data_IF_630137018250
#
_entry.id   IF_630137018250
#
_cell.length_a   1.000
_cell.length_b   1.000
_cell.length_c   1.000
_cell.angle_alpha   90.00
_cell.angle_beta   90.00
_cell.angle_gamma   90.00
#
_symmetry.space_group_name_H-M   'P 1'
#
loop_
_entity.id
_entity.type
_entity.pdbx_description
1 polymer ?
#
# COMPACT_ATOMS: atom_id res chain seq x y z
N UNK A 1 -2.78 19.30 -40.52
CA UNK A 1 -1.46 19.34 -39.93
C UNK A 1 -1.74 20.20 -39.00
N UNK A 2 -1.89 20.24 -37.21
CA UNK A 2 -2.06 20.65 -36.52
C UNK A 2 -0.95 20.76 -35.66
N UNK A 3 0.05 21.57 -35.79
CA UNK A 3 1.36 22.12 -34.96
C UNK A 3 0.73 21.79 -33.50
N UNK A 4 1.43 20.76 -32.79
CA UNK A 4 1.63 20.50 -31.33
C UNK A 4 2.44 21.19 -31.06
N UNK A 5 2.13 22.15 -30.86
CA UNK A 5 3.04 23.22 -29.37
C UNK A 5 3.66 21.80 -28.67
N UNK A 6 5.00 22.42 -28.54
CA UNK A 6 5.82 21.46 -27.10
C UNK A 6 5.40 22.38 -26.52
N UNK A 7 4.04 21.99 -25.30
CA UNK A 7 3.91 22.39 -24.15
C UNK A 7 5.55 22.64 -23.63
N UNK A 8 6.23 23.54 -23.07
CA UNK A 8 7.13 23.65 -22.36
C UNK A 8 7.90 23.33 -21.04
N UNK A 9 8.54 21.83 -21.23
CA UNK A 9 8.60 21.39 -20.00
C UNK A 9 8.39 19.70 -19.68
N UNK A 10 7.35 19.36 -20.82
CA UNK A 10 6.43 18.06 -20.72
C UNK A 10 7.94 17.22 -21.22
N UNK A 11 7.84 16.08 -21.07
CA UNK A 11 9.10 14.52 -20.72
C UNK A 11 10.02 15.63 -21.10
N UNK A 12 10.95 16.74 -20.35
CA UNK A 12 12.13 17.34 -19.95
C UNK A 12 13.07 16.67 -19.13
N UNK A 13 14.24 16.87 -18.82
CA UNK A 13 15.05 16.19 -17.91
C UNK A 13 14.48 16.76 -16.77
N UNK A 14 13.77 18.26 -16.67
CA UNK A 14 13.02 18.50 -14.91
C UNK A 14 12.30 17.53 -14.83
N UNK A 15 11.22 17.25 -15.55
CA UNK A 15 10.18 16.30 -15.00
C UNK A 15 10.80 14.78 -14.61
N UNK A 16 11.55 14.27 -15.43
CA UNK A 16 12.53 12.87 -15.05
C UNK A 16 13.03 13.55 -13.42
N UNK A 17 13.53 14.30 -12.95
CA UNK A 17 13.91 15.09 -12.04
C UNK A 17 12.89 15.05 -10.96
N UNK A 18 11.90 15.60 -11.35
CA UNK A 18 10.86 15.52 -10.84
C UNK A 18 10.19 14.30 -10.13
N UNK A 19 9.97 13.20 -11.07
CA UNK A 19 9.67 11.94 -10.85
C UNK A 19 10.33 11.67 -9.29
N UNK A 20 11.57 11.24 -10.10
CA UNK A 20 12.87 10.42 -8.66
C UNK A 20 12.48 11.66 -7.42
N UNK A 21 12.99 12.57 -7.15
CA UNK A 21 12.14 13.25 -6.11
C UNK A 21 11.03 13.13 -4.98
N UNK A 22 9.61 13.17 -6.24
CA UNK A 22 8.50 12.13 -5.86
C UNK A 22 8.52 10.88 -5.51
N UNK A 23 9.37 10.12 -5.83
CA UNK A 23 9.63 8.81 -5.54
C UNK A 23 10.28 8.66 -4.45
N UNK A 24 11.56 9.51 -3.66
CA UNK A 24 12.27 9.45 -2.69
C UNK A 24 11.05 9.99 -1.31
N UNK A 25 10.06 11.26 -2.00
CA UNK A 25 9.40 12.00 -1.29
C UNK A 25 8.25 10.91 -0.57
N UNK A 26 7.73 9.76 -1.51
CA UNK A 26 6.86 8.43 -1.16
C UNK A 26 7.80 7.69 -0.17
N UNK A 27 9.03 7.61 -0.48
CA UNK A 27 10.29 6.49 0.20
C UNK A 27 10.00 7.31 1.50
N UNK A 28 10.11 8.61 2.02
CA UNK A 28 10.36 9.31 3.12
C UNK A 28 9.02 9.34 4.19
N UNK A 29 7.85 9.63 3.06
CA UNK A 29 6.64 9.70 3.90
C UNK A 29 5.78 8.25 4.46
N UNK A 30 6.71 7.15 4.43
CA UNK A 30 6.06 5.89 4.57
C UNK A 30 6.60 5.42 5.57
N UNK A 31 8.11 5.90 6.19
CA UNK A 31 8.51 5.12 6.94
C UNK A 31 8.24 5.33 8.85
N UNK A 32 7.08 6.35 9.00
CA UNK A 32 6.32 6.15 10.27
C UNK A 32 5.74 5.02 10.30
N UNK A 33 5.26 4.53 9.32
CA UNK A 33 4.26 2.97 9.15
C UNK A 33 5.04 1.54 9.04
N UNK A 34 6.33 1.65 9.25
CA UNK A 34 7.35 0.43 9.37
C UNK A 34 8.35 0.74 10.77
N UNK A 35 7.73 1.42 11.16
CA UNK A 35 8.38 1.30 12.95
C UNK A 35 7.53 0.78 14.01
N UNK A 36 6.09 0.62 14.11
CA UNK A 36 5.30 0.06 14.81
C UNK A 36 5.90 -1.60 13.95
N UNK A 37 5.88 -2.12 13.29
CA UNK A 37 6.17 -3.15 12.62
C UNK A 37 7.52 -3.95 13.08
N UNK A 38 8.86 -3.35 13.05
CA UNK A 38 9.91 -3.19 13.73
C UNK A 38 10.39 -3.49 15.35
N UNK A 39 9.26 -2.79 15.77
CA UNK A 39 9.84 -2.20 16.79
C UNK A 39 8.30 -2.89 18.32
N UNK A 40 7.49 -3.60 17.24
CA UNK A 40 6.44 -4.18 17.71
C UNK A 40 6.63 -4.60 19.18
N UNK A 41 7.26 -5.75 19.13
CA UNK A 41 7.76 -6.00 21.12
C UNK A 41 8.30 -5.43 21.64
N UNK A 42 9.15 -4.31 21.97
CA UNK A 42 9.44 -2.96 22.12
C UNK A 42 8.24 -1.90 22.79
N UNK A 43 7.68 -1.27 22.04
CA UNK A 43 6.34 -0.60 21.96
C UNK A 43 5.38 -1.64 22.60
N UNK A 44 4.98 -3.06 22.74
CA UNK A 44 4.08 -3.78 23.79
C UNK A 44 4.81 -4.23 24.62
N UNK A 45 5.85 -4.14 25.10
CA UNK A 45 6.67 -4.37 26.54
C UNK A 45 6.34 -3.23 27.37
N UNK A 46 6.51 -1.93 26.70
CA UNK A 46 6.32 -1.22 27.45
C UNK A 46 4.75 -0.34 27.89
N UNK A 47 3.64 -0.76 26.92
CA UNK A 47 2.65 -0.82 27.40
C UNK A 47 1.72 -2.32 27.35
N UNK A 48 2.38 -3.11 28.78
CA UNK A 48 1.82 -3.94 28.91
C UNK A 48 2.27 -5.51 28.61
N UNK A 49 2.61 -5.06 27.96
CA UNK A 49 3.18 -6.58 26.90
C UNK A 49 1.80 -6.95 25.89
N UNK A 50 0.65 -6.19 25.68
CA UNK A 50 -0.30 -6.39 24.47
C UNK A 50 0.28 -5.76 23.15
N UNK A 51 0.76 -6.82 22.27
CA UNK A 51 1.02 -6.21 21.16
C UNK A 51 0.21 -6.31 19.96
N UNK A 52 -1.48 -6.04 20.60
CA UNK A 52 -2.85 -4.96 19.91
C UNK A 52 -2.22 -3.68 19.80
N UNK A 53 -1.73 -3.14 21.22
CA UNK A 53 -1.03 -1.99 20.98
C UNK A 53 -0.40 -0.90 19.66
N UNK A 54 0.44 -1.74 19.55
CA UNK A 54 1.41 -1.07 18.36
C UNK A 54 0.47 -1.47 16.96
N UNK A 55 0.14 -2.80 16.97
CA UNK A 55 -0.86 -2.82 15.70
C UNK A 55 -2.03 -2.28 15.87
N UNK A 56 -2.73 -1.49 16.64
CA UNK A 56 -3.53 -0.41 16.81
C UNK A 56 -2.93 0.49 16.25
N UNK A 57 -1.92 1.23 16.48
CA UNK A 57 -1.13 2.10 15.96
C UNK A 57 -1.24 2.06 14.71
N UNK A 58 -0.71 0.89 13.92
CA UNK A 58 -0.08 1.14 12.48
C UNK A 58 -1.66 0.89 11.77
N UNK A 59 -3.11 0.88 12.65
CA UNK A 59 -4.08 0.05 11.93
C UNK A 59 -4.72 1.57 11.67
N UNK A 60 -4.59 2.63 12.75
CA UNK A 60 -4.49 3.90 12.87
C UNK A 60 -4.23 4.72 11.39
N UNK A 61 -2.90 4.78 11.68
CA UNK A 61 -2.32 5.00 10.42
C UNK A 61 -2.30 4.95 9.28
N UNK A 62 -2.52 3.45 8.75
CA UNK A 62 -2.76 3.29 7.62
C UNK A 62 -4.43 3.21 7.09
N UNK A 63 -5.17 3.20 7.76
CA UNK A 63 -6.67 3.98 7.35
C UNK A 63 -6.59 5.03 7.77
N UNK A 64 -6.05 6.39 7.92
CA UNK A 64 -6.16 7.65 8.00
C UNK A 64 -5.43 7.91 6.83
N UNK A 65 -4.29 7.38 6.47
CA UNK A 65 -3.28 7.10 5.40
C UNK A 65 -4.41 7.31 3.82
N UNK A 66 -5.40 6.23 4.00
CA UNK A 66 -6.31 5.99 2.85
C UNK A 66 -7.48 7.01 3.21
N UNK A 67 -7.96 7.50 3.64
CA UNK A 67 -8.67 8.43 3.71
C UNK A 67 -7.97 10.13 3.55
N UNK A 68 -6.98 10.23 4.14
CA UNK A 68 -6.26 11.15 4.04
C UNK A 68 -5.80 11.36 2.03
N UNK A 69 -5.46 10.15 1.83
CA UNK A 69 -5.27 10.31 0.36
C UNK A 69 -6.18 10.82 -0.42
N UNK A 70 -7.32 11.04 -0.70
CA UNK A 70 -8.82 11.36 -1.03
C UNK A 70 -8.74 12.94 -0.68
N UNK A 71 -8.28 13.51 0.21
CA UNK A 71 -8.13 14.79 1.28
C UNK A 71 -7.00 15.33 0.42
N UNK A 72 -6.03 15.04 0.63
CA UNK A 72 -4.61 15.43 -0.07
C UNK A 72 -5.04 15.77 -1.69
N UNK A 73 -4.92 14.93 -2.05
CA UNK A 73 -5.38 14.60 -3.14
C UNK A 73 -6.30 15.94 -3.44
N UNK A 74 -7.23 16.19 -3.17
CA UNK A 74 -8.49 16.68 -3.46
C UNK A 74 -7.52 18.47 -3.03
N UNK A 75 -7.08 18.39 -2.10
CA UNK A 75 -6.21 19.89 -1.83
C UNK A 75 -5.02 20.28 -3.02
N UNK A 76 -4.54 19.00 -3.30
CA UNK A 76 -3.61 19.54 -4.69
C UNK A 76 -3.93 19.97 -5.86
N UNK A 77 -5.49 19.34 -5.86
CA UNK A 77 -5.92 19.94 -7.58
C UNK A 77 -6.67 21.57 -7.07
N UNK A 78 -6.87 21.91 -5.98
CA UNK A 78 -7.18 23.08 -5.63
C UNK A 78 -6.48 24.29 -5.35
N UNK A 79 -5.34 23.93 -4.96
CA UNK A 79 -3.44 24.60 -4.53
C UNK A 79 -2.71 24.54 -5.40
N UNK A 80 -2.13 23.14 -4.90
CA UNK A 80 -0.46 22.89 -5.82
C UNK A 80 -0.01 21.56 -5.27
N UNK A 81 0.45 20.80 -5.97
CA UNK A 81 1.35 19.43 -5.23
C UNK A 81 2.17 20.08 -4.03
N UNK A 82 2.37 20.99 -3.89
CA UNK A 82 3.88 21.64 -2.88
C UNK A 82 3.10 21.79 -2.59
N UNK A 83 1.36 22.40 -1.81
CA UNK A 83 0.74 22.29 -0.29
C UNK A 83 0.58 20.97 -0.11
N UNK A 84 0.07 20.24 0.20
CA UNK A 84 0.47 18.76 0.59
C UNK A 84 1.82 18.59 1.31
N UNK A 85 2.86 18.20 0.40
CA UNK A 85 4.03 18.01 0.80
C UNK A 85 4.49 19.20 1.58
N UNK A 86 4.11 20.27 1.68
CA UNK A 86 4.95 21.34 3.23
C UNK A 86 4.00 20.89 4.32
N UNK A 87 2.62 20.61 4.29
CA UNK A 87 1.61 19.98 5.30
C UNK A 87 2.42 18.41 5.80
N UNK A 88 2.87 17.72 4.83
CA UNK A 88 3.55 16.32 5.00
C UNK A 88 4.81 16.58 6.40
N UNK A 89 5.38 16.95 5.25
CA UNK A 89 6.99 17.77 6.19
C UNK A 89 6.42 18.21 7.58
N UNK A 90 5.73 19.42 7.84
CA UNK A 90 5.18 19.56 9.28
C UNK A 90 4.71 18.75 10.07
N UNK A 91 4.17 17.54 9.50
CA UNK A 91 3.03 16.85 9.73
C UNK A 91 3.82 15.54 10.39
N UNK A 92 5.00 15.09 9.68
CA UNK A 92 5.76 13.85 9.75
C UNK A 92 6.46 14.76 11.47
N UNK A 93 6.97 15.67 11.38
CA UNK A 93 7.83 15.97 12.57
C UNK A 93 7.10 16.20 13.43
N UNK A 94 5.62 16.78 14.02
CA UNK A 94 5.25 16.95 14.56
C UNK A 94 4.56 15.58 15.16
N UNK A 95 4.16 14.40 14.26
CA UNK A 95 3.73 13.27 14.32
C UNK A 95 4.65 12.19 15.25
N UNK A 96 5.58 12.30 14.95
CA UNK A 96 7.27 11.38 14.95
C UNK A 96 6.99 12.04 16.77
N UNK A 97 7.23 13.13 16.71
CA UNK A 97 7.40 14.11 18.46
C UNK A 97 6.33 13.29 19.07
N UNK A 98 4.88 13.78 18.85
CA UNK A 98 3.60 13.40 19.40
C UNK A 98 3.53 11.91 20.01
N UNK A 99 3.52 11.08 19.00
CA UNK A 99 3.65 9.75 19.06
C UNK A 99 4.81 9.07 20.32
N UNK A 100 5.96 9.44 20.23
CA UNK A 100 6.54 9.48 20.76
C UNK A 100 6.94 9.87 22.36
N UNK A 101 5.75 10.83 22.69
CA UNK A 101 5.79 11.98 23.71
C UNK A 101 5.31 11.57 25.29
N UNK A 102 4.08 10.50 24.80
CA UNK A 102 3.20 9.95 26.08
C UNK A 102 3.02 8.27 25.68
N UNK A 103 1.51 8.22 26.37
CA UNK A 103 0.91 7.19 26.73
C UNK A 103 0.45 6.76 25.37
N UNK A 104 -0.14 5.75 25.05
CA UNK A 104 -1.02 4.62 24.19
C UNK A 104 -2.23 5.84 23.71
N UNK A 105 -2.46 6.96 24.23
CA UNK A 105 -3.38 7.89 23.21
C UNK A 105 -2.46 8.84 22.57
N UNK A 106 -1.44 9.26 22.75
CA UNK A 106 -0.24 9.74 22.13
C UNK A 106 -0.27 9.19 21.24
N UNK A 107 0.58 7.63 21.24
CA UNK A 107 0.53 6.92 20.13
C UNK A 107 -0.41 6.67 19.06
N UNK A 108 -1.52 6.68 19.41
CA UNK A 108 -2.52 6.57 18.64
C UNK A 108 -2.78 7.68 17.83
N UNK A 109 -3.06 9.27 18.41
CA UNK A 109 -3.49 10.08 17.73
C UNK A 109 -2.51 10.81 17.26
N UNK A 110 -0.98 10.22 17.66
CA UNK A 110 0.22 10.72 16.26
C UNK A 110 0.27 9.65 14.85
N UNK A 111 -0.27 8.70 15.55
CA UNK A 111 -0.29 8.04 14.03
C UNK A 111 -1.33 7.91 12.91
N UNK A 112 -2.88 8.23 14.06
CA UNK A 112 -3.94 8.38 13.29
C UNK A 112 -3.65 9.92 12.62
N UNK A 113 -3.17 11.32 13.00
CA UNK A 113 -3.59 12.49 12.36
C UNK A 113 -2.10 13.17 11.75
N UNK A 114 -1.51 13.10 12.58
CA UNK A 114 -0.14 13.72 12.12
C UNK A 114 1.01 13.22 10.88
N UNK A 115 0.85 11.46 11.50
CA UNK A 115 1.85 10.61 10.39
C UNK A 115 0.65 10.02 9.50
N UNK A 116 -0.30 9.55 9.60
CA UNK A 116 -1.52 8.98 8.85
C UNK A 116 -1.66 10.05 7.67
N UNK A 117 -3.09 10.44 8.02
CA UNK A 117 -4.03 11.32 7.65
C UNK A 117 -3.14 12.68 6.72
N UNK A 118 -2.07 13.25 7.57
CA UNK A 118 -1.80 14.66 7.26
C UNK A 118 -0.25 14.39 6.22
N UNK A 119 0.52 13.23 6.95
CA UNK A 119 1.95 13.04 6.40
C UNK A 119 2.06 12.24 5.63
N UNK A 120 1.96 10.49 5.52
CA UNK A 120 2.21 10.13 4.36
C UNK A 120 0.86 9.81 3.48
N UNK A 121 -0.49 10.14 3.34
CA UNK A 121 -1.51 10.36 2.64
C UNK A 121 -0.81 11.42 1.64
N UNK A 122 0.01 12.72 1.89
CA UNK A 122 0.30 14.09 0.98
C UNK A 122 1.47 13.28 -0.01
N UNK A 123 1.97 12.14 -0.01
CA UNK A 123 2.79 11.73 -0.60
C UNK A 123 2.73 11.20 -2.31
N UNK A 124 1.70 10.06 -2.60
CA UNK A 124 1.59 9.00 -3.13
C UNK A 124 0.35 9.91 -3.88
N UNK A 125 -0.74 10.14 -3.78
CA UNK A 125 -1.71 10.78 -4.75
C UNK A 125 -1.37 12.15 -5.24
N UNK A 126 -1.20 13.00 -4.37
CA UNK A 126 -0.62 14.21 -5.07
C UNK A 126 0.31 13.78 -6.19
N UNK A 127 1.74 13.33 -5.69
CA UNK A 127 2.55 13.01 -6.57
C UNK A 127 2.14 12.52 -7.91
N UNK A 128 1.46 11.38 -8.05
CA UNK A 128 0.94 10.82 -8.65
C UNK A 128 -0.08 11.27 -10.07
N UNK A 129 -0.61 12.01 -9.24
CA UNK A 129 -1.25 13.67 -10.24
C UNK A 129 -0.81 14.08 -11.18
N UNK A 130 0.34 14.98 -10.36
CA UNK A 130 1.04 15.80 -10.64
C UNK A 130 1.94 15.40 -11.85
N UNK A 131 2.93 13.96 -11.24
CA UNK A 131 3.26 13.42 -12.93
C UNK A 131 2.62 13.24 -14.14
N UNK A 132 1.42 12.95 -13.92
CA UNK A 132 1.02 12.64 -15.33
C UNK A 132 1.12 13.55 -16.34
N UNK A 133 1.18 14.69 -15.57
CA UNK A 133 0.43 15.92 -16.34
C UNK A 133 2.05 16.65 -17.08
N UNK A 134 3.42 15.92 -15.83
CA UNK A 134 4.39 16.01 -16.91
C UNK A 134 5.24 15.34 -17.98
N UNK A 135 4.34 14.62 -18.22
CA UNK A 135 4.82 13.47 -18.99
C UNK A 135 3.51 13.18 -20.14
N UNK A 136 3.82 13.17 -21.50
CA UNK A 136 3.09 12.64 -22.59
C UNK A 136 3.83 11.30 -23.40
N UNK A 137 4.86 11.49 -23.71
CA UNK A 137 5.46 9.89 -24.64
C UNK A 137 5.92 8.77 -23.81
N UNK A 138 6.22 9.12 -22.62
CA UNK A 138 6.93 8.06 -21.46
C UNK A 138 6.09 8.33 -19.81
N UNK A 139 5.24 8.71 -20.24
CA UNK A 139 3.34 8.55 -19.02
C UNK A 139 3.51 7.36 -18.41
N UNK A 140 3.39 6.32 -19.49
CA UNK A 140 3.13 5.08 -18.44
C UNK A 140 4.64 4.71 -17.56
N UNK A 141 6.05 4.63 -18.19
CA UNK A 141 7.23 4.57 -16.98
C UNK A 141 7.28 5.50 -16.40
N UNK A 142 6.69 7.13 -16.55
CA UNK A 142 6.84 7.87 -15.01
C UNK A 142 5.94 7.28 -14.36
N UNK A 143 4.65 6.76 -14.60
CA UNK A 143 3.86 6.43 -13.31
C UNK A 143 4.13 5.17 -12.49
N UNK A 144 4.81 4.18 -13.14
CA UNK A 144 5.11 2.91 -13.09
C UNK A 144 6.59 3.32 -11.60
N UNK A 145 7.47 4.70 -12.06
CA UNK A 145 8.53 4.98 -11.46
C UNK A 145 7.67 5.22 -9.78
N UNK A 146 6.34 6.00 -10.14
CA UNK A 146 6.06 6.52 -9.06
C UNK A 146 5.53 5.52 -7.85
N UNK A 147 5.42 4.38 -8.83
CA UNK A 147 4.56 2.94 -7.87
C UNK A 147 5.75 2.07 -7.51
N UNK A 148 7.21 2.65 -7.22
CA UNK A 148 7.78 2.04 -7.08
C UNK A 148 8.45 2.77 -5.50
N UNK A 149 7.15 4.08 -5.43
CA UNK A 149 8.04 4.63 -4.13
C UNK A 149 7.73 3.93 -2.67
N UNK A 150 6.60 3.40 -2.50
CA UNK A 150 5.98 2.81 -1.46
C UNK A 150 6.67 1.46 -1.10
N UNK A 151 7.15 0.67 -1.98
CA UNK A 151 7.96 -0.71 -1.98
C UNK A 151 9.61 0.05 -1.35
N UNK A 152 10.14 1.18 -2.28
CA UNK A 152 11.26 1.68 -1.50
C UNK A 152 11.49 1.95 -0.42
N UNK A 153 10.09 2.83 0.35
CA UNK A 153 9.77 2.58 1.58
C UNK A 153 9.84 1.70 2.63
N UNK A 154 9.42 0.83 2.60
CA UNK A 154 8.92 -0.38 3.31
C UNK A 154 10.30 -1.21 2.65
N UNK A 155 11.50 -1.03 1.66
CA UNK A 155 12.56 -2.06 1.97
C UNK A 155 13.78 -0.89 2.81
N UNK A 156 13.97 0.49 2.55
CA UNK A 156 14.55 1.26 3.28
C UNK A 156 14.22 1.16 4.78
N UNK A 157 13.09 1.75 5.44
CA UNK A 157 13.14 1.97 6.58
C UNK A 157 12.88 0.86 7.77
N UNK A 158 12.50 -0.24 7.57
CA UNK A 158 13.21 -1.87 8.41
C UNK A 158 14.63 -2.01 8.39
N UNK A 159 15.53 -1.67 7.67
CA UNK A 159 16.66 -1.56 7.81
C UNK A 159 17.27 -0.18 8.69
N UNK A 160 16.91 0.54 8.43
CA UNK A 160 17.14 1.97 9.15
C UNK A 160 16.97 2.01 10.60
N UNK A 161 15.19 1.14 11.05
CA UNK A 161 15.30 1.01 11.92
C UNK A 161 16.13 0.04 13.13
N UNK A 162 16.41 -1.09 12.21
CA UNK A 162 17.35 -2.26 12.95
C UNK A 162 18.84 -1.58 13.03
N UNK A 163 18.77 -0.33 12.53
CA UNK A 163 20.03 0.08 12.85
C UNK A 163 20.12 1.06 14.52
N UNK A 164 18.95 1.75 13.99
CA UNK A 164 18.23 2.95 15.17
C UNK A 164 18.17 2.04 16.53
N UNK A 165 17.43 1.32 16.34
CA UNK A 165 16.56 0.48 17.95
C UNK A 165 17.44 0.20 18.88
N UNK A 166 18.83 -0.32 18.73
CA UNK A 166 19.57 -0.84 19.55
C UNK A 166 20.13 0.12 20.19
N UNK A 167 20.30 1.19 19.94
CA UNK A 167 20.77 2.31 20.42
C UNK A 167 20.45 3.64 20.90
N UNK A 168 19.29 3.60 20.23
CA UNK A 168 17.87 4.96 20.36
C UNK A 168 16.63 4.69 20.85
N UNK A 169 16.62 3.41 21.03
CA UNK A 169 14.77 2.69 21.30
C UNK A 169 14.11 3.05 20.31
N UNK A 170 12.57 2.45 20.43
CA UNK A 170 11.90 3.29 19.53
C UNK A 170 11.36 4.32 18.96
N UNK A 171 10.92 5.21 20.64
CA UNK A 171 10.38 6.57 20.93
C UNK A 171 11.72 7.61 20.08
N UNK A 172 12.48 7.73 20.68
CA UNK A 172 13.70 8.34 20.03
C UNK A 172 14.16 8.29 18.40
N UNK A 173 14.27 6.97 17.98
CA UNK A 173 14.36 6.61 16.31
C UNK A 173 12.71 7.33 15.97
N UNK A 174 11.59 7.14 16.41
CA UNK A 174 10.59 7.88 15.84
C UNK A 174 10.41 9.46 15.17
N UNK A 175 11.33 9.61 16.39
CA UNK A 175 11.85 11.33 16.69
C UNK A 175 12.66 11.48 15.33
N UNK A 176 13.55 10.74 15.32
CA UNK A 176 15.05 10.59 14.34
C UNK A 176 14.34 10.87 12.95
N UNK A 177 13.42 9.79 12.76
CA UNK A 177 12.64 9.68 11.69
C UNK A 177 11.68 11.51 11.38
N UNK A 178 11.13 11.38 12.49
CA UNK A 178 10.53 13.33 12.60
C UNK A 178 10.83 13.87 11.45
N UNK A 179 12.24 13.77 12.71
CA UNK A 179 12.43 14.88 12.53
C UNK A 179 13.75 15.06 10.95
N UNK A 180 14.16 14.30 10.27
CA UNK A 180 15.43 13.85 8.95
C UNK A 180 13.86 13.50 8.08
N UNK A 181 12.76 13.19 8.10
CA UNK A 181 11.77 13.11 7.40
C UNK A 181 11.23 14.56 6.89
N UNK A 182 10.86 14.94 7.89
CA UNK A 182 9.92 15.91 7.88
C UNK A 182 11.40 17.13 6.94
N UNK A 183 12.03 17.12 7.67
CA UNK A 183 12.87 18.57 6.53
C UNK A 183 13.45 18.23 5.76
N UNK A 184 13.84 16.98 5.02
CA UNK A 184 13.91 16.59 3.95
C UNK A 184 12.62 16.39 2.80
N UNK A 185 11.60 15.77 2.75
CA UNK A 185 10.14 16.36 2.81
C UNK A 185 9.52 17.95 2.43
N UNK A 186 9.77 18.61 3.59
CA UNK A 186 9.71 20.41 3.64
C UNK A 186 11.09 20.83 2.63
N UNK A 187 12.16 20.05 2.18
CA UNK A 187 13.48 20.82 1.23
C UNK A 187 12.70 20.23 -0.58
N UNK A 188 11.61 18.84 -0.18
CA UNK A 188 11.73 18.23 -1.85
C UNK A 188 10.45 19.30 -2.33
N UNK A 189 9.22 19.47 -1.13
CA UNK A 189 8.08 20.37 -1.34
C UNK A 189 8.32 21.46 -2.22
N UNK A 190 9.48 22.10 -1.81
CA UNK A 190 10.32 23.71 -2.30
C UNK A 190 10.61 23.36 -4.01
N UNK A 191 11.04 22.44 -4.17
CA UNK A 191 11.47 21.81 -5.72
C UNK A 191 10.70 21.68 -6.60
N UNK A 192 9.38 21.05 -5.85
CA UNK A 192 8.01 20.71 -6.50
C UNK A 192 7.58 21.90 -7.13
N UNK A 193 6.96 21.45 -8.50
CA UNK A 193 6.30 22.10 -9.39
C UNK A 193 4.87 21.86 -9.66
N UNK A 194 3.88 22.73 -9.88
CA UNK A 194 2.54 22.22 -10.52
C UNK A 194 2.95 21.56 -11.78
N UNK A 195 2.37 20.74 -12.67
CA UNK A 195 2.39 20.25 -14.05
C UNK A 195 1.78 21.46 -15.12
N UNK A 196 2.45 21.62 -16.03
CA UNK A 196 1.82 22.46 -17.12
C UNK A 196 0.96 22.34 -17.83
N UNK A 197 0.55 20.68 -17.65
CA UNK A 197 -1.23 20.42 -18.05
C UNK A 197 -2.14 20.82 -17.26
N UNK A 198 -2.42 21.80 -16.91
CA UNK A 198 -4.13 21.57 -16.42
C UNK A 198 -5.01 20.20 -16.56
N UNK A 199 -5.49 19.38 -15.67
CA UNK A 199 -6.47 18.59 -15.79
C UNK A 199 -7.58 19.81 -16.36
N UNK A 200 -7.59 19.20 -17.55
CA UNK A 200 -9.15 19.17 -18.37
C UNK A 200 -9.74 18.41 -17.44
N UNK A 201 -10.74 18.80 -16.84
CA UNK A 201 -12.41 17.97 -16.54
C UNK A 201 -13.10 17.72 -17.49
N UNK A 202 -12.41 16.47 -17.98
CA UNK A 202 -13.30 15.67 -19.08
C UNK A 202 -14.24 15.62 -18.86
N UNK A 203 -15.34 16.02 -20.19
CA UNK A 203 -16.90 15.56 -19.47
C UNK A 203 -17.05 14.24 -19.24
N UNK A 204 -17.32 13.35 -17.94
CA UNK A 204 -17.71 12.01 -18.00
C UNK A 204 -18.60 11.60 -19.22
N UNK A 205 -18.06 10.59 -19.81
CA UNK A 205 -19.63 9.97 -21.03
C UNK A 205 -20.19 9.57 -20.14
N UNK A 206 -21.43 9.00 -20.85
CA UNK A 206 -21.95 8.24 -20.18
C UNK A 206 -21.92 6.75 -20.14
N UNK A 207 -22.51 6.41 -18.88
CA UNK A 207 -22.21 5.12 -18.35
C UNK A 207 -22.66 4.01 -18.83
N UNK A 208 -22.06 3.50 -20.34
CA UNK A 208 -22.56 2.31 -20.49
C UNK A 208 -22.57 1.25 -19.40
N UNK A 209 -23.20 0.58 -19.05
CA UNK A 209 -22.71 -0.50 -18.31
C UNK A 209 -23.48 -2.12 -18.50
N UNK A 210 -24.02 -2.13 -19.99
CA UNK A 210 -24.55 -3.21 -20.38
C UNK A 210 -23.75 -4.43 -21.02
N UNK A 211 -22.17 -4.23 -20.80
CA UNK A 211 -21.10 -5.23 -21.27
C UNK A 211 -21.02 -5.89 -19.45
N UNK A 212 -21.61 -5.61 -18.32
CA UNK A 212 -21.11 -5.62 -17.12
C UNK A 212 -21.53 -7.08 -17.12
N UNK A 213 -20.66 -8.40 -16.77
CA UNK A 213 -20.99 -9.89 -16.27
C UNK A 213 -22.19 -9.63 -14.82
N UNK A 214 -22.11 -8.84 -13.90
CA UNK A 214 -23.61 -8.71 -13.08
C UNK A 214 -23.68 -7.24 -12.95
N UNK A 215 -25.01 -7.09 -12.03
CA UNK A 215 -25.31 -5.02 -11.91
C UNK A 215 -24.01 -4.94 -11.15
N UNK A 216 -23.80 -3.56 -11.67
CA UNK A 216 -22.47 -2.76 -11.57
C UNK A 216 -22.39 -2.39 -9.11
N UNK A 217 -24.01 -2.22 -8.90
CA UNK A 217 -23.58 -2.45 -7.31
C UNK A 217 -22.70 -3.69 -6.84
N UNK A 218 -23.81 -5.30 -6.82
CA UNK A 218 -23.28 -5.86 -6.75
C UNK A 218 -21.50 -6.41 -7.54
N UNK A 219 -21.57 -6.32 -8.21
CA UNK A 219 -19.63 -6.21 -8.46
C UNK A 219 -19.17 -4.94 -8.15
N UNK A 220 -19.15 -4.05 -7.65
CA UNK A 220 -18.66 -3.22 -6.46
C UNK A 220 -18.22 -3.84 -5.50
N UNK A 221 -19.21 -4.20 -4.68
CA UNK A 221 -19.57 -4.76 -3.15
C UNK A 221 -18.61 -5.95 -3.42
N UNK A 222 -18.64 -6.87 -4.65
CA UNK A 222 -17.90 -7.98 -4.42
C UNK A 222 -16.54 -7.53 -4.85
N UNK A 223 -16.39 -6.46 -5.49
CA UNK A 223 -14.57 -6.50 -6.00
C UNK A 223 -14.39 -5.81 -4.60
N UNK A 224 -14.88 -4.65 -3.56
CA UNK A 224 -14.49 -4.22 -2.74
C UNK A 224 -14.06 -5.50 -1.46
N UNK A 225 -14.58 -5.91 -1.08
CA UNK A 225 -15.35 -7.18 -0.60
C UNK A 225 -13.85 -8.16 -0.66
N UNK A 226 -13.63 -8.42 -1.76
CA UNK A 226 -12.57 -8.64 -2.05
C UNK A 226 -10.87 -8.61 -2.23
N UNK A 227 -11.12 -7.24 -2.05
CA UNK A 227 -9.53 -5.96 -2.14
C UNK A 227 -9.48 -6.43 -0.87
N UNK A 228 -10.79 -6.01 0.35
CA UNK A 228 -10.74 -6.04 1.86
C UNK A 228 -9.66 -7.20 2.16
N UNK A 229 -10.01 -8.55 1.75
CA UNK A 229 -9.80 -9.67 2.21
C UNK A 229 -8.61 -10.46 2.05
N UNK A 230 -8.11 -9.52 0.49
CA UNK A 230 -6.65 -10.01 0.11
C UNK A 230 -5.69 -9.42 1.17
N UNK A 231 -6.16 -7.88 1.31
CA UNK A 231 -5.43 -7.12 1.84
C UNK A 231 -5.42 -7.58 3.54
N UNK A 232 -6.18 -7.90 3.99
CA UNK A 232 -6.36 -8.27 5.16
C UNK A 232 -5.48 -9.72 5.42
N UNK A 233 -5.86 -10.46 4.52
CA UNK A 233 -4.90 -11.77 4.69
C UNK A 233 -3.08 -10.85 4.65
N UNK A 234 -3.07 -10.37 3.75
CA UNK A 234 -1.53 -9.83 3.55
C UNK A 234 -0.90 -9.16 4.80
N UNK A 235 -1.62 -8.44 5.41
CA UNK A 235 -1.18 -7.50 6.60
C UNK A 235 -0.50 -8.66 7.53
N UNK A 236 -1.19 -9.61 8.54
CA UNK A 236 -0.88 -10.49 9.41
C UNK A 236 0.59 -10.94 9.02
N UNK A 237 1.24 -11.86 8.40
CA UNK A 237 2.69 -12.01 8.10
C UNK A 237 3.54 -10.53 8.27
N UNK A 238 2.81 -9.74 7.35
CA UNK A 238 3.67 -8.15 7.10
C UNK A 238 3.82 -7.63 8.27
N UNK A 239 3.18 -7.38 9.06
CA UNK A 239 2.81 -6.12 10.00
C UNK A 239 3.19 -7.45 11.77
N UNK A 240 3.86 -8.73 11.66
CA UNK A 240 3.96 -9.63 12.43
C UNK A 240 5.44 -10.05 12.27
N UNK A 241 5.83 -10.32 10.99
CA UNK A 241 7.02 -11.00 10.86
C UNK A 241 8.59 -10.71 11.70
N UNK A 242 8.86 -9.59 12.21
CA UNK A 242 9.45 -9.37 13.25
C UNK A 242 9.25 -9.70 14.25
N UNK A 243 8.16 -9.50 15.19
CA UNK A 243 7.77 -10.43 16.55
C UNK A 243 7.77 -11.62 16.39
N UNK A 244 7.04 -12.58 15.22
CA UNK A 244 7.45 -13.50 15.04
C UNK A 244 8.21 -14.68 14.81
N UNK A 245 9.59 -13.82 13.89
CA UNK A 245 10.94 -14.27 14.14
C UNK A 245 11.57 -14.50 15.49
N UNK A 246 11.37 -13.31 16.08
CA UNK A 246 11.80 -13.06 17.77
C UNK A 246 11.17 -14.28 18.10
N UNK A 247 9.76 -14.83 18.33
CA UNK A 247 9.20 -15.63 19.25
C UNK A 247 9.44 -17.07 18.82
N UNK A 248 10.37 -17.16 17.29
CA UNK A 248 11.10 -18.40 16.58
C UNK A 248 12.36 -18.18 17.81
N UNK A 249 12.77 -17.13 18.30
CA UNK A 249 14.30 -17.33 18.70
C UNK A 249 15.27 -16.52 18.16
N UNK A 250 15.43 -16.17 16.68
CA UNK A 250 15.51 -15.55 16.02
C UNK A 250 15.79 -13.93 16.07
N UNK A 251 16.81 -13.34 15.76
CA UNK A 251 17.69 -12.26 15.70
C UNK A 251 15.65 -11.46 14.69
N UNK A 252 15.58 -10.02 15.85
CA UNK A 252 15.09 -9.49 14.82
C UNK A 252 15.56 -8.91 13.69
N UNK A 253 16.29 -8.48 13.21
CA UNK A 253 17.22 -8.93 11.92
C UNK A 253 16.66 -9.16 11.43
N UNK A 254 16.66 -10.90 11.28
CA UNK A 254 15.98 -11.31 10.26
C UNK A 254 14.93 -11.18 9.61
N UNK A 255 13.55 -10.70 11.05
CA UNK A 255 12.71 -10.61 10.15
C UNK A 255 12.40 -9.28 9.40
N UNK A 256 13.04 -8.32 9.38
CA UNK A 256 13.77 -7.04 8.77
C UNK A 256 13.77 -7.66 7.65
N UNK A 257 14.88 -8.65 7.48
CA UNK A 257 15.16 -9.12 5.97
C UNK A 257 14.11 -9.70 5.21
N UNK A 258 13.29 -10.26 6.16
CA UNK A 258 11.90 -11.23 5.59
C UNK A 258 11.16 -10.18 4.98
N UNK A 259 10.57 -9.04 5.89
CA UNK A 259 10.06 -7.73 4.83
C UNK A 259 10.35 -7.43 3.68
N UNK A 260 11.76 -7.43 3.75
CA UNK A 260 12.60 -6.63 2.59
C UNK A 260 12.53 -7.12 1.68
N UNK A 261 12.80 -8.83 1.64
CA UNK A 261 12.65 -9.80 0.53
C UNK A 261 10.96 -9.80 0.07
N UNK A 262 10.15 -9.54 0.56
CA UNK A 262 8.87 -10.17 0.70
C UNK A 262 8.44 -8.64 -0.65
N UNK A 263 9.15 -7.51 -0.03
CA UNK A 263 8.62 -6.02 -1.07
C UNK A 263 9.97 -6.26 -2.17
N UNK A 264 10.98 -6.51 -2.19
CA UNK A 264 11.37 -6.69 -3.22
C UNK A 264 11.12 -8.10 -4.48
N UNK A 265 10.97 -8.93 -3.88
CA UNK A 265 9.84 -9.66 -4.66
C UNK A 265 8.62 -9.31 -5.34
N UNK A 266 8.17 -8.53 -4.29
CA UNK A 266 6.72 -7.93 -5.20
C UNK A 266 6.70 -6.56 -6.35
N UNK A 267 7.90 -6.04 -6.03
CA UNK A 267 8.57 -5.13 -7.31
C UNK A 267 9.17 -5.89 -8.35
N UNK A 268 10.27 -7.22 -8.13
CA UNK A 268 9.80 -8.02 -9.70
C UNK A 268 9.08 -8.84 -10.25
N UNK A 269 8.01 -9.18 -9.17
CA UNK A 269 6.71 -9.99 -9.88
C UNK A 269 6.00 -8.79 -10.35
N UNK A 270 6.01 -7.79 -10.28
CA UNK A 270 4.63 -6.48 -10.52
C UNK A 270 5.06 -6.59 -12.19
N UNK A 271 6.32 -6.65 -12.66
CA UNK A 271 6.69 -6.49 -13.95
C UNK A 271 5.62 -7.89 -14.81
N UNK A 272 6.31 -9.06 -14.31
CA UNK A 272 6.06 -10.28 -14.94
C UNK A 272 4.48 -10.84 -14.97
N UNK A 273 3.96 -10.13 -13.64
CA UNK A 273 2.31 -10.10 -13.47
C UNK A 273 1.59 -9.65 -14.50
N UNK A 274 2.00 -8.46 -14.34
CA UNK A 274 1.07 -7.03 -14.82
C UNK A 274 1.52 -7.92 -17.08
N UNK A 275 2.61 -8.55 -16.97
CA UNK A 275 2.40 -8.94 -18.67
C UNK A 275 1.32 -10.08 -18.63
N UNK A 276 1.92 -10.99 -17.98
CA UNK A 276 0.64 -11.98 -17.61
C UNK A 276 -0.44 -11.39 -18.10
N UNK A 277 -1.03 -10.55 -17.39
CA UNK A 277 -2.24 -10.06 -17.05
C UNK A 277 -3.21 -9.66 -18.60
N UNK A 278 -2.27 -9.15 -19.42
CA UNK A 278 -2.08 -8.95 -20.88
C UNK A 278 -2.90 -9.84 -21.77
N UNK A 279 -1.76 -11.30 -21.28
CA UNK A 279 -2.35 -12.44 -22.29
C UNK A 279 -3.50 -13.73 -21.66
N UNK A 280 -3.62 -13.83 -20.26
CA UNK A 280 -4.47 -14.47 -20.25
C UNK A 280 -5.71 -13.70 -18.89
N UNK A 281 -5.55 -12.57 -19.62
CA UNK A 281 -6.33 -11.30 -18.54
C UNK A 281 -6.93 -11.45 -16.50
N UNK A 282 -6.88 -9.51 -16.28
CA UNK A 282 -6.60 -9.86 -14.94
C UNK A 282 -7.07 -10.89 -13.57
N UNK A 283 -8.36 -10.98 -14.19
CA UNK A 283 -9.03 -11.90 -13.07
C UNK A 283 -8.32 -13.27 -13.09
N UNK A 284 -7.68 -13.78 -13.82
CA UNK A 284 -7.51 -15.21 -14.00
C UNK A 284 -5.63 -14.63 -12.87
N UNK A 285 -5.28 -13.53 -13.56
CA UNK A 285 -3.76 -13.74 -12.91
C UNK A 285 -4.19 -13.34 -11.56
N UNK A 286 -5.01 -12.75 -10.89
CA UNK A 286 -5.51 -12.32 -9.93
C UNK A 286 -5.72 -13.73 -8.93
N UNK A 287 -6.20 -14.34 -9.58
CA UNK A 287 -6.67 -15.64 -8.93
C UNK A 287 -5.67 -16.47 -8.70
N UNK A 288 -4.74 -16.44 -9.77
CA UNK A 288 -3.13 -16.93 -9.66
C UNK A 288 -2.75 -16.56 -8.53
N UNK A 289 -2.34 -15.00 -8.36
CA UNK A 289 -1.75 -14.36 -7.02
C UNK A 289 -2.50 -14.67 -5.80
N UNK A 290 -4.04 -14.59 -5.60
CA UNK A 290 -4.43 -15.30 -4.35
C UNK A 290 -4.07 -16.38 -3.68
N UNK A 291 -3.95 -18.12 -4.78
CA UNK A 291 -3.46 -19.18 -4.83
C UNK A 291 -1.79 -18.98 -4.40
N UNK A 292 -1.18 -17.93 -4.88
CA UNK A 292 0.05 -18.39 -4.25
C UNK A 292 0.18 -17.57 -2.86
N UNK A 293 -0.69 -16.58 -2.89
CA UNK A 293 -0.74 -15.91 -1.35
C UNK A 293 -1.51 -17.11 -0.38
N UNK A 294 -2.42 -17.65 -0.64
CA UNK A 294 -3.01 -19.07 0.12
C UNK A 294 -1.94 -20.28 0.46
N UNK A 295 -0.88 -20.09 -0.37
CA UNK A 295 0.10 -20.77 -0.54
C UNK A 295 1.10 -20.65 0.92
N UNK A 296 1.60 -19.40 0.63
CA UNK A 296 2.43 -19.07 2.04
C UNK A 296 2.05 -18.78 3.25
N UNK A 297 0.68 -18.52 2.79
CA UNK A 297 -0.07 -17.86 4.00
C UNK A 297 -0.48 -19.43 4.79
N UNK A 298 -0.09 -20.25 4.22
CA UNK A 298 -0.63 -22.36 5.03
C UNK A 298 1.03 -22.60 5.18
N UNK A 299 2.04 -22.10 4.14
CA UNK A 299 3.53 -22.38 5.12
C UNK A 299 3.52 -21.68 6.25
N UNK A 300 3.57 -20.15 6.61
CA UNK A 300 3.10 -19.48 7.80
C UNK A 300 2.56 -20.32 8.72
N UNK A 301 1.79 -20.79 8.75
CA UNK A 301 1.00 -21.86 9.90
C UNK A 301 1.78 -22.83 10.37
N UNK A 302 2.75 -23.31 9.79
CA UNK A 302 3.74 -24.74 9.56
C UNK A 302 5.05 -24.41 10.11
N UNK A 303 5.68 -22.76 9.53
CA UNK A 303 7.17 -22.89 9.69
C UNK A 303 7.65 -22.69 11.10
N UNK A 304 9.03 -22.94 11.07
CA UNK A 304 10.01 -23.08 12.56
C UNK A 304 11.24 -22.30 12.42
N UNK A 305 11.74 -22.68 10.93
CA UNK A 305 13.05 -22.09 10.46
C UNK A 305 13.34 -21.55 9.87
N UNK A 306 14.29 -20.50 9.90
CA UNK A 306 14.50 -19.20 8.84
C UNK A 306 14.80 -19.61 7.35
N UNK A 307 15.15 -20.74 7.01
CA UNK A 307 15.06 -21.12 5.94
C UNK A 307 13.71 -21.04 5.39
N UNK A 308 12.88 -21.18 5.74
CA UNK A 308 11.34 -21.54 5.59
C UNK A 308 10.68 -20.05 5.47
N UNK A 309 11.24 -19.73 6.64
CA UNK A 309 10.75 -17.68 6.86
C UNK A 309 11.00 -17.32 5.40
N UNK A 310 12.18 -17.23 4.91
CA UNK A 310 12.71 -16.63 3.97
C UNK A 310 12.25 -17.09 2.52
N UNK A 311 12.03 -18.90 2.46
CA UNK A 311 11.30 -18.83 0.92
C UNK A 311 9.63 -18.74 0.89
N UNK A 312 9.04 -18.48 2.40
CA UNK A 312 7.86 -18.01 2.41
C UNK A 312 7.77 -16.62 2.02
N UNK A 313 8.36 -15.77 2.63
CA UNK A 313 8.30 -14.26 2.36
C UNK A 313 8.29 -14.04 0.82
N UNK A 314 10.10 -14.63 0.28
CA UNK A 314 9.54 -14.63 -1.30
C UNK A 314 8.63 -15.03 -2.04
N UNK A 315 7.93 -15.87 -1.56
CA UNK A 315 6.83 -16.72 -2.34
C UNK A 315 5.64 -15.71 -2.07
N UNK A 316 5.12 -15.09 -0.72
CA UNK A 316 4.27 -13.97 -0.59
C UNK A 316 4.61 -12.98 -0.96
N UNK A 317 5.77 -12.28 -1.57
CA UNK A 317 6.22 -10.53 -2.18
C UNK A 317 5.27 -11.45 -3.51
N UNK A 318 5.60 -12.30 -4.08
CA UNK A 318 5.00 -12.51 -5.52
C UNK A 318 3.52 -11.75 -6.02
N UNK A 319 2.64 -12.26 -5.00
CA UNK A 319 1.66 -11.41 -5.39
C UNK A 319 1.45 -10.49 -4.47
N UNK A 320 2.14 -9.58 -3.80
CA UNK A 320 1.67 -8.68 -2.92
C UNK A 320 1.18 -6.81 -3.62
N UNK A 321 1.92 -6.88 -4.80
CA UNK A 321 1.56 -5.72 -5.12
C UNK A 321 0.51 -6.04 -6.25
N UNK A 322 1.30 -7.03 -7.17
CA UNK A 322 0.54 -7.47 -8.45
C UNK A 322 -0.92 -8.01 -8.36
N UNK A 323 -1.56 -8.14 -7.08
CA UNK A 323 -2.81 -8.67 -7.01
C UNK A 323 -3.68 -6.95 -6.45
N UNK A 324 -3.36 -6.36 -5.79
CA UNK A 324 -3.65 -5.08 -5.63
C UNK A 324 -3.87 -4.04 -7.40
N UNK A 325 -2.42 -4.30 -7.95
CA UNK A 325 -3.13 -3.56 -9.22
C UNK A 325 -3.91 -4.26 -9.93
N UNK A 326 -4.06 -5.90 -9.71
CA UNK A 326 -5.29 -6.71 -10.37
C UNK A 326 -6.52 -6.11 -10.28
N UNK A 327 -6.89 -5.59 -9.68
CA UNK A 327 -8.05 -4.66 -9.05
C UNK A 327 -8.22 -3.50 -10.11
N UNK A 328 -7.45 -3.06 -10.16
CA UNK A 328 -7.25 -1.92 -10.90
C UNK A 328 -7.48 -2.21 -12.26
N UNK A 329 -6.70 -3.37 -13.19
CA UNK A 329 -7.08 -3.64 -14.25
C UNK A 329 -8.07 -4.30 -14.38
N UNK A 330 -8.91 -4.93 -13.16
CA UNK A 330 -10.32 -5.79 -13.50
C UNK A 330 -10.90 -4.80 -13.40
N UNK A 331 -11.35 -3.81 -12.70
CA UNK A 331 -12.03 -2.38 -12.83
C UNK A 331 -11.56 -1.75 -14.09
N UNK A 332 -10.89 -1.43 -14.64
CA UNK A 332 -10.34 -1.10 -15.91
C UNK A 332 -10.91 -1.36 -17.32
N UNK A 333 -10.95 -2.21 -17.36
CA UNK A 333 -11.28 -3.92 -18.32
C UNK A 333 -12.78 -3.86 -18.32
N UNK A 334 -13.61 -4.07 -17.16
CA UNK A 334 -14.46 -4.05 -16.91
C UNK A 334 -15.65 -2.46 -17.49
N UNK A 335 -15.24 -1.84 -16.58
CA UNK A 335 -15.63 -0.19 -16.89
C UNK A 335 -15.35 0.74 -17.97
N UNK A 336 -14.46 0.33 -18.29
CA UNK A 336 -13.84 1.39 -19.37
C UNK A 336 -12.77 2.57 -18.44
N UNK A 337 -11.52 2.91 -19.34
CA UNK A 337 -10.42 3.41 -18.52
C UNK A 337 -11.70 5.18 -18.21
N UNK A 338 -12.56 5.47 -18.94
CA UNK A 338 -12.82 7.10 -18.18
C UNK A 338 -13.97 6.79 -17.05
N UNK A 339 -14.22 5.69 -16.76
CA UNK A 339 -15.83 5.57 -15.42
C UNK A 339 -14.84 4.66 -14.53
N UNK A 340 -13.32 4.04 -14.43
CA UNK A 340 -12.75 3.46 -13.13
C UNK A 340 -12.58 4.31 -12.15
N UNK A 341 -12.35 5.60 -12.44
CA UNK A 341 -11.48 6.23 -11.65
C UNK A 341 -12.09 6.18 -9.89
N UNK A 342 -13.35 6.76 -10.02
CA UNK A 342 -13.81 6.85 -8.47
C UNK A 342 -14.07 5.50 -7.80
N UNK A 343 -14.55 4.31 -8.65
CA UNK A 343 -14.69 3.24 -8.32
C UNK A 343 -12.92 2.94 -8.01
N UNK A 344 -12.49 2.69 -8.75
CA UNK A 344 -10.83 1.92 -8.45
C UNK A 344 -11.07 3.17 -6.81
N UNK A 345 -11.20 4.51 -6.32
CA UNK A 345 -11.05 4.81 -5.61
C UNK A 345 -11.27 4.08 -3.99
N UNK A 346 -12.75 3.27 -4.41
CA UNK A 346 -13.44 2.68 -3.17
C UNK A 346 -12.86 1.35 -3.19
N UNK A 347 -12.41 0.59 -4.29
CA UNK A 347 -11.95 -0.80 -4.13
C UNK A 347 -10.41 -0.36 -3.12
N UNK A 348 -10.03 0.46 -3.71
CA UNK A 348 -8.59 0.89 -2.56
C UNK A 348 -9.11 1.23 -1.51
N UNK A 349 -10.08 2.44 -0.95
CA UNK A 349 -10.21 2.79 0.45
C UNK A 349 -10.65 0.86 1.06
N UNK A 350 -11.20 -0.07 0.67
CA UNK A 350 -11.25 -1.04 0.72
C UNK A 350 -10.41 -1.75 1.34
N UNK A 351 -9.41 -2.18 0.75
CA UNK A 351 -7.98 -2.55 0.53
C UNK A 351 -6.85 -2.23 1.59
N UNK A 352 -6.94 -0.73 1.94
CA UNK A 352 -6.51 0.02 2.78
C UNK A 352 -7.31 -0.29 4.41
N UNK A 353 -8.68 -0.58 4.40
CA UNK A 353 -9.10 -0.85 5.19
C UNK A 353 -8.72 -1.81 5.38
N UNK A 354 -8.95 -3.39 4.50
CA UNK A 354 -8.15 -4.53 4.87
C UNK A 354 -6.70 -4.49 5.42
N UNK A 355 -6.18 -3.99 5.16
CA UNK A 355 -3.97 -3.79 5.39
C UNK A 355 -4.22 -3.25 6.76
N UNK A 356 -4.78 -2.53 7.37
CA UNK A 356 -5.33 -1.81 8.43
C UNK A 356 -6.17 -2.87 9.69
N UNK A 357 -6.84 -3.53 9.21
CA UNK A 357 -7.84 -4.21 10.45
C UNK A 357 -6.84 -5.47 10.01
N UNK A 358 -6.31 -6.28 9.15
CA UNK A 358 -5.40 -7.60 8.97
C UNK A 358 -4.08 -7.32 9.73
N UNK A 359 -3.74 -6.01 10.04
CA UNK A 359 -2.45 -5.67 11.03
C UNK A 359 -2.76 -5.84 12.26
N UNK A 360 -3.55 -5.20 12.65
CA UNK A 360 -4.51 -5.10 13.64
C UNK A 360 -4.73 -5.86 14.66
N UNK A 361 -5.51 -7.21 13.82
CA UNK A 361 -5.90 -8.71 14.43
C UNK A 361 -5.20 -9.60 14.74
N UNK A 362 -4.03 -9.59 13.75
CA UNK A 362 -2.61 -10.17 14.35
C UNK A 362 -2.40 -10.18 15.50
N UNK A 363 -2.42 -8.83 15.72
CA UNK A 363 -1.69 -8.32 17.09
C UNK A 363 -2.66 -8.79 18.98
N UNK A 364 -4.14 -8.24 18.25
CA UNK A 364 -5.56 -8.67 19.07
C UNK A 364 -5.28 -10.53 18.91
N UNK A 365 -5.59 -11.25 18.22
CA UNK A 365 -5.25 -13.03 18.33
C UNK A 365 -3.99 -13.10 19.32
N UNK A 366 -3.09 -13.00 18.86
CA UNK A 366 -1.63 -13.12 19.32
C UNK A 366 -1.82 -12.59 21.17
N UNK A 367 -2.44 -11.79 21.18
CA UNK A 367 -2.97 -11.42 23.02
C UNK A 367 -3.70 -12.40 23.90
N UNK A 368 -4.51 -12.93 22.61
CA UNK A 368 -5.71 -14.03 23.11
C UNK A 368 -5.07 -15.24 23.04
N UNK A 369 -4.18 -15.29 22.48
CA UNK A 369 -3.98 -17.05 22.44
C UNK A 369 -2.38 -17.52 22.62
N UNK A 370 -1.50 -16.56 22.57
CA UNK A 370 -0.26 -16.53 22.62
C UNK A 370 1.00 -17.00 21.50
N UNK A 371 -0.17 -16.72 20.58
CA UNK A 371 0.94 -17.60 18.98
C UNK A 371 -0.05 -16.86 17.97
N UNK A 372 0.87 -16.91 17.24
CA UNK A 372 0.14 -16.07 15.84
C UNK A 372 -0.53 -17.53 14.93
N UNK A 373 -0.12 -18.74 14.82
CA UNK A 373 -0.79 -19.54 14.36
C UNK A 373 -2.39 -19.52 13.98
N UNK A 374 -3.07 -18.98 15.16
CA UNK A 374 -4.56 -18.84 15.12
C UNK A 374 -4.68 -17.55 14.13
N UNK A 375 -3.51 -16.18 14.39
CA UNK A 375 -3.86 -15.09 13.47
C UNK A 375 -3.30 -15.52 11.65
N UNK A 376 -2.91 -16.88 11.73
CA UNK A 376 -1.92 -17.16 10.36
C UNK A 376 -3.09 -17.95 9.62
N UNK A 377 -4.48 -18.62 10.41
CA UNK A 377 -5.01 -19.31 10.17
C UNK A 377 -6.22 -18.23 9.83
N UNK A 378 -6.23 -17.26 10.26
CA UNK A 378 -7.55 -16.45 10.14
C UNK A 378 -7.04 -15.54 8.86
N UNK A 379 -6.02 -15.08 8.97
CA UNK A 379 -5.16 -14.79 7.29
C UNK A 379 -5.43 -15.73 6.26
N UNK A 380 -5.21 -16.94 6.12
CA UNK A 380 -5.74 -17.93 5.80
C UNK A 380 -7.39 -18.21 5.28
N UNK A 381 -8.39 -17.89 6.04
CA UNK A 381 -9.34 -17.33 6.02
C UNK A 381 -10.10 -16.54 5.11
N UNK A 382 -9.70 -15.13 5.23
CA UNK A 382 -9.53 -13.98 4.76
C UNK A 382 -9.59 -14.39 3.30
N UNK A 383 -8.27 -14.82 2.85
CA UNK A 383 -7.61 -14.94 1.68
C UNK A 383 -8.50 -16.44 0.47
N UNK A 384 -8.61 -17.16 1.14
CA UNK A 384 -9.61 -18.08 1.04
C UNK A 384 -11.00 -17.50 0.32
N UNK A 385 -11.58 -16.33 1.30
CA UNK A 385 -12.84 -15.84 0.61
C UNK A 385 -12.52 -14.63 -0.16
N UNK A 386 -11.68 -14.29 -0.54
CA UNK A 386 -10.88 -13.17 -1.79
C UNK A 386 -10.73 -14.35 -2.43
N UNK A 387 -10.21 -15.23 -2.50
CA UNK A 387 -10.15 -16.37 -4.10
C UNK A 387 -11.43 -16.77 -4.31
N UNK A 388 -12.19 -17.21 -3.32
CA UNK A 388 -13.88 -17.53 -3.94
C UNK A 388 -14.21 -16.58 -4.51
N UNK A 389 -14.19 -15.05 -4.16
CA UNK A 389 -15.36 -13.85 -4.46
C UNK A 389 -14.68 -13.94 -6.22
N UNK A 390 -13.58 -13.65 -6.35
CA UNK A 390 -12.79 -13.83 -7.72
C UNK A 390 -12.83 -15.42 -8.18
N UNK A 391 -13.20 -16.04 -8.22
CA UNK A 391 -13.40 -17.33 -8.63
C UNK A 391 -15.19 -17.20 -9.27
N UNK A 392 -16.05 -16.24 -8.49
CA UNK A 392 -16.75 -16.40 -8.77
C UNK A 392 -16.76 -15.17 -10.03
N UNK A 393 -16.07 -14.32 -9.89
CA UNK A 393 -15.94 -13.43 -10.78
C UNK A 393 -16.35 -13.84 -12.18
N UNK A 394 -14.94 -14.83 -12.35
CA UNK A 394 -14.37 -15.56 -13.27
C UNK A 394 -15.44 -16.27 -14.15
N UNK A 395 -16.13 -17.50 -13.51
CA UNK A 395 -17.00 -18.23 -13.65
C UNK A 395 -18.39 -17.44 -14.62
N UNK A 396 -18.52 -15.68 -13.80
CA UNK A 396 -19.85 -15.28 -14.72
C UNK A 396 -19.10 -14.97 -15.52
N UNK A 397 -18.43 -14.22 -15.46
CA UNK A 397 -16.90 -13.61 -16.79
C UNK A 397 -17.22 -14.87 -18.12
N UNK A 398 -17.12 -15.80 -17.71
CA UNK A 398 -16.93 -16.93 -18.36
C UNK A 398 -18.32 -17.63 -19.12
N UNK A 399 -19.64 -17.87 -18.34
CA UNK A 399 -20.84 -18.13 -18.57
C UNK A 399 -21.65 -16.96 -19.74
N UNK A 400 -21.24 -15.48 -19.57
CA UNK A 400 -21.40 -14.66 -20.60
C UNK A 400 -21.09 -14.65 -21.92
N UNK A 401 -19.88 -14.91 -21.65
CA UNK A 401 -19.04 -15.68 -23.00
C UNK A 401 -19.78 -16.50 -23.79
N UNK A 402 -20.12 -17.04 -23.28
CA UNK A 402 -20.97 -18.72 -23.73
C UNK A 402 -22.20 -18.27 -23.90
N UNK A 403 -22.73 -17.69 -23.57
CA UNK A 403 -24.19 -17.20 -23.81
C UNK A 403 -24.57 -16.31 -25.31
N UNK A 404 -23.06 -15.26 -25.07
CA UNK A 404 -22.86 -14.56 -26.32
C UNK A 404 -22.03 -15.17 -27.71
N UNK A 405 -21.78 -16.24 -27.87
CA UNK A 405 -21.66 -17.59 -29.09
C UNK A 405 -22.62 -18.05 -29.58
N UNK A 406 -23.74 -18.30 -28.26
CA UNK A 406 -24.50 -19.05 -28.77
C UNK A 406 -25.82 -18.59 -29.06
N UNK A 407 -25.78 -17.36 -28.88
CA UNK A 407 -26.95 -16.55 -29.53
C UNK A 407 -26.46 -15.96 -30.96
#
# INVERSE_FOLDING_TARGET
MTTVSHRAGVDSPYAWRLAFVSVFCIGLGGGGIYLPVVALKEIAAEFGGHRAVPSMAYMLGFFAMGLGGVFMGWLADRTSPRVPLLIAGVSILAGGWLAASGGEWTLYVGYMIPLGFLGNSATFTPAMNNIQGWFDRRRSLAVSLISVGPALSGFTWPQVYRWLLPDYGWRQSLVIYGVVAGVLMFLCALYIRPSPVARAKAARPPEDLSGLPMPSRPLMALLSAAAFCCCAAMAVPFVHMVAFCGDLGLSPARGSEAISLILLMAVAATFAMGRLSDHIGPVLVSLLCSLIQLVSLTGYVFVTGLSGIYILSAIHGIPYIAIVQGYALILRRLYGPSIAGWRLGVVMLFAMAGMAIGGWIGGAVFDATLSYRPAFQLALGFDLLNFMLLGLLYFWQRRRIWTRLAA
#
